data_IF_516250780237
#
_entry.id   IF_516250780237
#
_cell.length_a   1.000
_cell.length_b   1.000
_cell.length_c   1.000
_cell.angle_alpha   90.00
_cell.angle_beta   90.00
_cell.angle_gamma   90.00
#
_symmetry.space_group_name_H-M   'P 1'
#
loop_
_entity.id
_entity.type
_entity.pdbx_description
1 polymer ?
#
# COMPACT_ATOMS: atom_id res chain seq x y z
N UNK A 1 4.94 -12.32 -27.56
CA UNK A 1 3.67 -11.78 -27.07
C UNK A 1 2.85 -12.22 -27.23
N UNK A 2 1.58 -12.34 -26.76
CA UNK A 2 0.04 -13.13 -27.20
C UNK A 2 -0.79 -11.79 -27.24
N UNK A 3 -1.08 -11.60 -28.52
CA UNK A 3 -2.08 -10.20 -28.84
C UNK A 3 -3.16 -10.57 -28.26
N UNK A 4 -4.18 -12.10 -28.27
CA UNK A 4 -4.90 -12.43 -27.77
C UNK A 4 -5.03 -12.38 -26.43
N UNK A 5 -4.32 -12.44 -25.19
CA UNK A 5 -3.90 -12.23 -24.11
C UNK A 5 -4.17 -10.14 -24.53
N UNK A 6 -3.10 -9.38 -24.53
CA UNK A 6 -3.55 -8.10 -24.50
C UNK A 6 -4.87 -7.34 -25.25
N UNK A 7 -5.49 -7.88 -26.02
CA UNK A 7 -6.69 -7.35 -26.31
C UNK A 7 -7.63 -7.70 -25.04
N UNK A 8 -7.22 -9.10 -24.28
CA UNK A 8 -8.63 -9.78 -23.26
C UNK A 8 -8.05 -8.43 -22.17
N UNK A 9 -7.19 -8.44 -21.63
CA UNK A 9 -6.56 -7.31 -20.49
C UNK A 9 -6.87 -5.90 -20.82
N UNK A 10 -6.87 -5.63 -21.95
CA UNK A 10 -7.60 -4.09 -22.55
C UNK A 10 -8.71 -3.83 -22.20
N UNK A 11 -9.79 -4.95 -22.68
CA UNK A 11 -11.04 -4.57 -22.59
C UNK A 11 -11.57 -4.39 -21.10
N UNK A 12 -10.88 -5.72 -20.62
CA UNK A 12 -11.29 -5.77 -19.34
C UNK A 12 -10.72 -4.52 -18.35
N UNK A 13 -9.73 -3.88 -18.92
CA UNK A 13 -9.07 -2.99 -18.29
C UNK A 13 -10.35 -1.37 -18.28
N UNK A 14 -11.07 -1.54 -19.64
CA UNK A 14 -11.47 -0.42 -20.03
C UNK A 14 -13.34 -0.87 -19.37
N UNK A 15 -13.53 -1.77 -19.74
CA UNK A 15 -15.18 -2.03 -18.75
C UNK A 15 -14.52 -1.69 -16.63
N UNK A 16 -13.54 -1.53 -16.49
CA UNK A 16 -13.45 -1.75 -14.63
C UNK A 16 -13.51 0.34 -15.14
N UNK A 17 -12.38 0.23 -15.74
CA UNK A 17 -12.29 2.12 -15.94
C UNK A 17 -13.65 2.48 -15.77
N UNK A 18 -14.21 2.26 -17.06
CA UNK A 18 -15.54 2.99 -17.15
C UNK A 18 -16.73 2.84 -16.12
N UNK A 19 -16.29 1.63 -15.29
CA UNK A 19 -17.18 1.37 -13.96
C UNK A 19 -16.91 2.53 -12.80
N UNK A 20 -15.53 2.50 -12.82
CA UNK A 20 -15.16 3.16 -11.46
C UNK A 20 -15.42 5.06 -11.82
N UNK A 21 -15.47 5.37 -12.73
CA UNK A 21 -15.82 6.85 -13.23
C UNK A 21 -17.07 7.40 -12.79
N UNK A 22 -18.15 6.14 -12.69
CA UNK A 22 -18.95 6.69 -11.64
C UNK A 22 -19.20 6.71 -9.86
N UNK A 23 -18.04 6.34 -9.74
CA UNK A 23 -17.88 6.03 -8.42
C UNK A 23 -17.14 7.10 -7.92
N UNK A 24 -17.49 7.82 -6.85
CA UNK A 24 -16.84 8.99 -6.01
C UNK A 24 -16.62 8.28 -4.86
N UNK A 25 -14.83 8.56 -5.30
CA UNK A 25 -14.59 8.42 -4.12
C UNK A 25 -13.97 9.19 -3.46
N UNK A 26 -13.94 9.05 -2.29
CA UNK A 26 -13.85 10.05 -0.93
C UNK A 26 -11.91 9.27 -0.46
N UNK A 27 -11.06 10.19 -1.54
CA UNK A 27 -10.30 10.15 -1.11
C UNK A 27 -9.57 10.43 0.14
N UNK A 28 -9.89 11.17 1.27
CA UNK A 28 -9.70 11.20 2.51
C UNK A 28 -10.20 9.68 3.10
N UNK A 29 -11.17 9.67 3.15
CA UNK A 29 -11.75 8.05 2.97
C UNK A 29 -10.75 7.12 3.07
N UNK A 30 -9.98 6.79 1.76
CA UNK A 30 -9.34 5.72 1.22
C UNK A 30 -7.92 5.93 2.62
N UNK A 31 -7.08 7.24 2.31
CA UNK A 31 -6.04 7.81 3.06
C UNK A 31 -6.83 7.24 4.28
N UNK A 32 -7.46 7.58 5.20
CA UNK A 32 -7.75 7.42 6.29
C UNK A 32 -7.53 5.67 6.75
N UNK A 33 -8.71 5.33 6.29
CA UNK A 33 -8.85 3.63 6.47
C UNK A 33 -7.24 2.86 5.97
N UNK A 34 -6.44 3.46 5.05
CA UNK A 34 -5.00 3.25 4.73
C UNK A 34 -3.68 3.83 6.21
N UNK A 35 -4.12 4.80 6.23
CA UNK A 35 -3.22 5.43 7.59
C UNK A 35 -3.41 4.55 9.15
N UNK A 36 -4.95 4.41 9.27
CA UNK A 36 -5.28 3.40 10.49
C UNK A 36 -4.68 2.07 9.96
N UNK A 37 -4.57 1.15 9.20
CA UNK A 37 -4.51 -0.06 8.73
C UNK A 37 -2.71 0.19 8.90
N UNK A 38 -1.86 0.67 8.54
CA UNK A 38 -0.24 0.94 8.69
C UNK A 38 -0.25 1.45 10.29
N UNK A 39 -0.82 2.20 10.80
CA UNK A 39 -0.45 2.88 12.82
C UNK A 39 -1.29 1.39 13.15
N UNK A 40 -1.82 0.43 13.20
CA UNK A 40 -2.54 -0.58 13.87
C UNK A 40 -1.14 -1.42 13.91
N UNK A 41 -0.70 -2.09 12.58
CA UNK A 41 0.52 -2.66 12.21
C UNK A 41 1.48 -2.40 13.25
N UNK A 42 1.95 -1.18 13.18
CA UNK A 42 3.37 -0.21 13.80
C UNK A 42 2.75 -0.46 15.22
N UNK A 43 1.67 0.09 15.90
CA UNK A 43 1.20 -0.24 17.33
C UNK A 43 1.14 -1.92 17.86
N UNK A 44 1.48 -2.58 17.16
CA UNK A 44 0.80 -4.12 17.32
C UNK A 44 2.92 -4.51 17.09
N UNK A 45 4.09 -4.15 16.38
CA UNK A 45 5.06 -4.48 16.75
C UNK A 45 5.77 -3.74 17.82
N UNK A 46 4.92 -2.47 18.21
CA UNK A 46 5.68 -1.98 19.29
C UNK A 46 5.15 -2.49 21.37
N UNK A 47 3.93 -3.32 20.62
CA UNK A 47 3.49 -4.16 21.72
C UNK A 47 4.13 -5.02 22.03
N UNK A 48 5.10 -5.87 21.20
CA UNK A 48 5.50 -7.21 21.04
C UNK A 48 6.56 -6.94 22.00
N UNK A 49 7.70 -5.94 22.21
CA UNK A 49 8.57 -5.60 23.41
C UNK A 49 9.43 -6.19 23.42
N UNK A 50 9.58 -7.36 22.73
CA UNK A 50 10.69 -8.84 22.85
C UNK A 50 12.07 -8.15 22.35
N UNK A 51 12.09 -7.01 21.13
CA UNK A 51 13.44 -6.92 20.36
C UNK A 51 13.91 -6.18 21.23
N UNK A 52 15.34 -5.64 20.28
CA UNK A 52 15.94 -4.89 20.21
C UNK A 52 15.26 -3.20 19.10
N UNK A 53 16.10 -2.36 20.09
CA UNK A 53 15.30 -0.63 19.32
C UNK A 53 15.75 -0.61 17.85
N UNK A 54 16.76 -1.72 17.37
CA UNK A 54 17.03 -1.26 15.94
C UNK A 54 16.21 -2.09 15.27
N UNK A 55 15.78 -3.59 15.73
CA UNK A 55 15.10 -4.40 15.20
C UNK A 55 13.43 -4.00 15.02
N UNK A 56 13.10 -2.82 16.12
CA UNK A 56 11.49 -2.55 15.85
C UNK A 56 11.77 -1.58 14.88
N UNK A 57 12.67 -0.98 14.84
CA UNK A 57 12.54 0.12 13.54
C UNK A 57 12.96 -0.41 12.39
N UNK A 58 13.70 -1.33 11.90
CA UNK A 58 13.75 -1.79 10.62
C UNK A 58 12.07 -2.54 10.33
N UNK A 59 11.65 -3.44 11.23
CA UNK A 59 10.09 -3.83 11.17
C UNK A 59 9.22 -2.82 11.13
N UNK A 60 9.39 -1.62 11.10
CA UNK A 60 8.26 -0.20 11.05
C UNK A 60 8.77 0.05 9.92
N UNK A 61 9.77 0.39 9.16
CA UNK A 61 10.41 0.88 8.09
C UNK A 61 9.88 -0.49 6.77
N UNK A 62 9.94 -1.98 7.38
CA UNK A 62 9.13 -2.59 6.62
C UNK A 62 7.66 -2.89 6.40
N UNK A 63 6.88 -2.09 7.24
CA UNK A 63 5.08 -1.47 7.21
C UNK A 63 5.32 -1.11 6.10
N UNK A 64 6.06 0.34 6.26
CA UNK A 64 5.86 1.11 5.04
C UNK A 64 6.45 0.96 3.44
N UNK A 65 7.41 -0.05 3.20
CA UNK A 65 7.22 -0.61 2.05
C UNK A 65 6.46 -1.08 1.79
N UNK A 66 5.56 -2.22 2.81
CA UNK A 66 5.01 -3.36 1.80
C UNK A 66 3.42 -2.32 1.83
N UNK A 67 3.20 -1.83 2.17
CA UNK A 67 2.30 -0.52 1.67
C UNK A 67 2.25 0.25 0.67
N UNK A 68 3.27 0.56 0.01
CA UNK A 68 4.05 1.07 -0.77
C UNK A 68 3.70 2.83 -0.49
N UNK A 69 4.32 3.12 0.62
CA UNK A 69 4.36 4.23 1.57
C UNK A 69 6.12 4.82 1.50
N UNK A 70 6.49 3.81 1.00
CA UNK A 70 7.74 4.39 0.77
C UNK A 70 8.05 4.70 -0.55
N UNK A 71 7.66 6.01 -0.60
CA UNK A 71 8.35 6.34 -2.53
C UNK A 71 9.95 7.17 -2.59
N UNK A 72 10.76 5.68 -2.59
CA UNK A 72 12.19 6.07 -2.88
C UNK A 72 12.63 7.56 -2.37
N UNK A 73 13.23 7.30 -1.29
CA UNK A 73 13.67 9.18 -1.06
C UNK A 73 14.77 9.16 0.09
N UNK A 74 15.21 8.44 0.71
CA UNK A 74 16.12 8.42 1.71
C UNK A 74 16.97 6.98 1.82
N UNK A 75 17.63 7.19 0.76
CA UNK A 75 18.74 5.40 1.03
C UNK A 75 20.32 6.53 1.45
N UNK A 76 20.57 7.71 2.31
CA UNK A 76 21.40 8.19 2.99
C UNK A 76 21.52 8.50 4.50
N UNK A 77 22.01 7.44 5.41
CA UNK A 77 22.02 7.64 6.88
C UNK A 77 23.23 6.61 6.84
#
# INVERSE_FOLDING_TARGET
MNIKTELIKSSIAEMVCGRITDFEIDENKVADSKAIQVLSEIQEILKSGEEDDFLIVDEIVSVFIRHNLDFCGCHDF
#
